data_IF_379736173292
#
_entry.id   IF_379736173292
#
_cell.length_a   1.000
_cell.length_b   1.000
_cell.length_c   1.000
_cell.angle_alpha   90.00
_cell.angle_beta   90.00
_cell.angle_gamma   90.00
#
_symmetry.space_group_name_H-M   'P 1'
#
loop_
_entity.id
_entity.type
_entity.pdbx_description
1 polymer ?
#
# COMPACT_ATOMS: atom_id res chain seq x y z
N UNK A 1 -42.22 23.36 29.60
CA UNK A 1 -41.87 22.32 28.44
C UNK A 1 -40.42 22.03 28.98
N UNK A 2 -39.88 20.57 28.83
CA UNK A 2 -38.93 19.96 29.29
C UNK A 2 -38.23 19.66 28.48
N UNK A 3 -36.67 20.11 29.01
CA UNK A 3 -35.11 19.86 27.72
C UNK A 3 -35.28 18.21 28.04
N UNK A 4 -35.25 17.70 27.10
CA UNK A 4 -34.71 16.17 26.68
C UNK A 4 -33.13 16.27 26.62
N UNK A 5 -32.61 16.20 27.13
CA UNK A 5 -30.96 15.78 27.36
C UNK A 5 -31.35 14.14 27.33
N UNK A 6 -30.15 13.96 25.74
CA UNK A 6 -30.02 12.11 26.51
C UNK A 6 -29.44 12.05 27.55
N UNK A 7 -29.22 10.85 28.36
CA UNK A 7 -29.68 9.98 29.24
C UNK A 7 -28.20 9.21 28.74
N UNK A 8 -26.76 9.25 29.34
CA UNK A 8 -25.76 8.00 28.93
C UNK A 8 -26.29 7.25 30.04
N UNK A 9 -26.25 6.01 29.29
CA UNK A 9 -26.63 4.77 30.66
C UNK A 9 -24.64 4.50 30.93
N UNK A 10 -24.20 5.42 32.51
CA UNK A 10 -23.50 5.14 33.60
C UNK A 10 -23.62 3.85 34.16
N UNK A 11 -22.93 2.71 33.47
CA UNK A 11 -22.39 1.60 33.99
C UNK A 11 -21.86 0.40 33.67
N UNK A 12 -20.84 0.29 32.43
CA UNK A 12 -20.40 -0.70 32.18
C UNK A 12 -18.85 -1.06 33.04
N UNK A 13 -18.69 -2.43 33.47
CA UNK A 13 -17.69 -2.63 34.20
C UNK A 13 -16.36 -2.89 33.93
N UNK A 14 -16.11 -2.50 32.36
CA UNK A 14 -14.76 -2.61 31.92
C UNK A 14 -14.12 -1.60 32.11
N UNK A 15 -14.30 -0.28 32.53
CA UNK A 15 -13.84 0.81 32.86
C UNK A 15 -12.37 0.93 33.25
N UNK A 16 -11.18 0.13 32.65
CA UNK A 16 -9.34 0.01 33.14
C UNK A 16 -8.75 -0.10 32.53
N UNK A 17 -9.01 -0.90 31.18
CA UNK A 17 -7.46 -0.90 30.13
C UNK A 17 -7.52 0.33 29.69
N UNK A 18 -6.21 1.10 29.50
CA UNK A 18 -5.57 2.03 28.57
C UNK A 18 -5.76 1.74 27.24
N UNK A 19 -5.10 0.72 26.68
CA UNK A 19 -5.88 0.23 25.36
C UNK A 19 -7.59 0.73 25.18
N UNK A 20 -8.11 -0.22 25.85
CA UNK A 20 -9.58 0.00 25.70
C UNK A 20 -10.05 1.13 25.58
N UNK A 21 -9.72 1.95 26.53
CA UNK A 21 -10.05 3.44 26.23
C UNK A 21 -9.40 4.10 25.46
N UNK A 22 -8.17 4.14 24.58
CA UNK A 22 -7.66 4.67 23.40
C UNK A 22 -7.76 4.26 22.41
N UNK A 23 -8.30 2.78 22.39
CA UNK A 23 -9.25 2.51 20.72
C UNK A 23 -10.63 3.03 21.25
N UNK A 24 -11.30 2.78 21.85
CA UNK A 24 -12.90 3.51 22.17
C UNK A 24 -12.39 5.27 21.62
N UNK A 25 -11.52 5.98 22.28
CA UNK A 25 -11.27 7.42 21.70
C UNK A 25 -11.47 7.62 20.47
N UNK A 26 -10.38 6.77 20.10
CA UNK A 26 -9.81 6.82 18.59
C UNK A 26 -10.92 6.60 17.65
N UNK A 27 -12.18 5.34 17.80
CA UNK A 27 -13.46 5.17 17.14
C UNK A 27 -14.38 6.16 17.65
N UNK A 28 -14.21 6.88 18.47
CA UNK A 28 -15.44 7.94 18.78
C UNK A 28 -15.08 9.04 17.84
N UNK A 29 -13.62 9.73 18.16
CA UNK A 29 -13.46 10.86 16.86
C UNK A 29 -13.59 10.08 15.74
N UNK A 30 -13.46 9.13 15.00
CA UNK A 30 -13.71 8.95 13.84
C UNK A 30 -15.32 8.76 13.71
N UNK A 31 -16.51 8.63 14.49
CA UNK A 31 -17.54 8.37 14.37
C UNK A 31 -18.17 10.27 14.64
N UNK A 32 -17.03 11.28 15.10
CA UNK A 32 -17.61 12.51 15.02
C UNK A 32 -17.04 13.03 13.60
N UNK A 33 -16.39 12.42 12.71
CA UNK A 33 -15.70 12.84 11.09
C UNK A 33 -16.55 11.95 10.08
N UNK A 34 -16.43 10.55 10.70
CA UNK A 34 -17.25 9.57 9.81
C UNK A 34 -17.54 8.78 10.02
N UNK A 35 -18.17 7.82 9.65
CA UNK A 35 -17.99 5.98 9.75
C UNK A 35 -17.48 5.51 8.93
N UNK A 36 -16.10 5.03 9.86
CA UNK A 36 -14.85 4.17 8.71
C UNK A 36 -15.76 3.02 7.95
N UNK A 37 -14.91 2.86 6.35
CA UNK A 37 -15.31 2.03 5.58
C UNK A 37 -15.87 1.19 5.59
N UNK A 38 -14.95 0.07 6.95
CA UNK A 38 -14.63 -1.13 7.48
C UNK A 38 -16.51 -2.05 7.94
N UNK A 39 -17.13 -0.71 8.39
CA UNK A 39 -18.63 -0.42 9.15
C UNK A 39 -19.74 -0.14 8.17
N UNK A 40 -19.16 0.27 7.02
CA UNK A 40 -20.26 0.38 5.74
C UNK A 40 -20.62 -0.80 5.00
N UNK A 41 -22.05 -0.44 3.98
CA UNK A 41 -22.31 -1.94 3.76
C UNK A 41 -21.22 -2.48 2.75
N UNK A 42 -21.06 -3.90 2.19
CA UNK A 42 -20.28 -3.94 1.13
C UNK A 42 -20.02 -3.64 0.25
N UNK A 43 -21.37 -3.07 -0.86
CA UNK A 43 -21.03 -2.19 -2.44
C UNK A 43 -20.19 -1.07 -1.71
N UNK A 44 -20.04 -0.53 -0.71
CA UNK A 44 -19.80 0.81 -0.56
C UNK A 44 -18.11 0.33 -0.21
N UNK A 45 -17.33 -0.46 0.81
CA UNK A 45 -16.20 -1.26 0.59
C UNK A 45 -15.66 -1.06 -0.11
N UNK A 46 -16.51 -2.04 -1.54
CA UNK A 46 -15.78 -2.50 -2.85
C UNK A 46 -15.87 -1.30 -3.51
N UNK A 47 -16.79 -0.19 -3.43
CA UNK A 47 -16.57 1.00 -4.50
C UNK A 47 -15.16 1.53 -3.90
N UNK A 48 -14.98 1.76 -2.74
CA UNK A 48 -13.69 2.26 -1.83
C UNK A 48 -12.70 1.91 -2.66
N UNK A 49 -11.89 0.98 -2.25
CA UNK A 49 -10.82 -0.07 -2.69
C UNK A 49 -10.86 -0.45 -3.88
N UNK A 50 -11.80 -0.35 -5.09
CA UNK A 50 -11.88 -0.40 -6.72
C UNK A 50 -10.79 0.89 -6.80
N UNK A 51 -11.40 2.01 -6.44
CA UNK A 51 -11.49 3.40 -6.55
C UNK A 51 -9.34 3.69 -6.06
N UNK A 52 -9.84 3.10 -4.82
CA UNK A 52 -7.91 2.79 -4.11
C UNK A 52 -6.96 2.68 -5.23
N UNK A 53 -7.30 1.27 -5.44
CA UNK A 53 -6.75 0.28 -6.64
C UNK A 53 -6.48 0.54 -7.76
N UNK A 54 -7.22 1.66 -7.89
CA UNK A 54 -7.44 1.87 -9.83
C UNK A 54 -6.53 3.02 -9.70
N UNK A 55 -6.12 4.17 -8.48
CA UNK A 55 -4.91 5.24 -8.64
C UNK A 55 -3.68 4.56 -8.87
N UNK A 56 -3.49 3.32 -7.72
CA UNK A 56 -2.47 2.59 -7.52
C UNK A 56 -2.23 1.99 -8.84
N UNK A 57 -2.90 1.39 -9.76
CA UNK A 57 -2.64 0.72 -10.81
C UNK A 57 -1.91 1.68 -11.70
N UNK A 58 -2.47 3.02 -11.72
CA UNK A 58 -1.79 4.22 -12.85
C UNK A 58 -1.05 4.51 -12.26
N UNK A 59 -0.22 4.74 -11.00
CA UNK A 59 0.82 5.29 -10.41
C UNK A 59 2.32 4.02 -10.88
N UNK A 60 1.76 2.86 -10.41
CA UNK A 60 2.94 1.58 -10.49
C UNK A 60 3.24 1.63 -12.26
N UNK A 61 1.96 1.79 -13.15
CA UNK A 61 2.04 1.96 -14.53
C UNK A 61 2.54 2.71 -15.28
N UNK A 62 2.15 4.09 -14.56
CA UNK A 62 3.33 4.93 -15.09
C UNK A 62 4.53 4.88 -14.41
N UNK A 63 5.11 4.45 -13.31
CA UNK A 63 6.49 4.37 -12.81
C UNK A 63 6.81 2.85 -14.34
N UNK A 64 6.25 2.18 -14.14
CA UNK A 64 7.17 0.68 -15.21
C UNK A 64 7.01 1.75 -16.91
N UNK A 65 6.37 2.80 -17.14
CA UNK A 65 6.10 3.49 -18.54
C UNK A 65 7.34 4.30 -18.72
N UNK A 66 8.08 4.93 -17.52
CA UNK A 66 9.09 5.90 -17.19
C UNK A 66 10.68 4.62 -17.66
N UNK A 67 10.65 3.85 -16.30
CA UNK A 67 11.46 2.41 -16.17
C UNK A 67 11.80 2.61 -18.11
N UNK A 68 10.96 1.90 -18.77
CA UNK A 68 11.04 1.86 -20.03
C UNK A 68 11.54 2.64 -21.02
N UNK A 69 11.27 3.80 -20.82
CA UNK A 69 11.41 5.04 -21.71
C UNK A 69 12.98 5.69 -21.10
N UNK A 70 13.05 5.55 -20.26
CA UNK A 70 14.63 5.68 -19.48
C UNK A 70 16.02 5.16 -20.09
N UNK A 71 15.16 3.28 -20.01
CA UNK A 71 16.35 2.62 -20.79
C UNK A 71 16.54 3.07 -21.90
N UNK A 72 15.48 3.08 -22.78
CA UNK A 72 15.63 3.55 -24.44
C UNK A 72 16.73 4.90 -24.07
N UNK A 73 16.23 6.17 -23.25
CA UNK A 73 17.28 7.31 -23.19
C UNK A 73 18.57 6.96 -22.95
N UNK A 74 18.70 5.79 -21.93
CA UNK A 74 19.99 5.87 -21.31
C UNK A 74 21.18 4.63 -22.01
N UNK A 75 20.52 3.71 -22.94
CA UNK A 75 21.42 3.52 -24.10
C UNK A 75 22.12 4.43 -25.20
N UNK A 76 21.49 5.44 -24.95
CA UNK A 76 22.70 6.59 -25.61
C UNK A 76 23.51 7.32 -24.77
N UNK A 77 23.54 7.06 -23.00
CA UNK A 77 24.57 8.07 -22.74
C UNK A 77 25.67 6.72 -21.48
N UNK A 78 25.54 5.85 -22.66
CA UNK A 78 27.07 4.72 -22.28
C UNK A 78 27.90 5.44 -21.77
N UNK A 79 28.56 6.62 -22.43
CA UNK A 79 29.59 7.34 -23.24
C UNK A 79 29.55 8.54 -21.28
N UNK A 80 28.47 8.36 -20.61
CA UNK A 80 28.93 9.10 -19.52
C UNK A 80 29.45 8.25 -18.32
N UNK A 81 29.51 7.01 -18.46
CA UNK A 81 29.48 5.91 -17.19
C UNK A 81 31.06 5.59 -17.35
N UNK A 82 31.65 6.12 -17.36
CA UNK A 82 33.03 5.73 -17.70
C UNK A 82 33.46 7.16 -16.93
N UNK A 83 33.36 7.70 -16.39
CA UNK A 83 33.83 8.77 -15.00
C UNK A 83 33.50 8.58 -13.82
N UNK A 84 34.13 8.64 -13.16
CA UNK A 84 34.05 8.60 -11.57
C UNK A 84 32.64 9.32 -10.99
N UNK A 85 32.50 10.57 -11.63
CA UNK A 85 31.04 10.89 -11.16
C UNK A 85 30.05 9.86 -11.10
N UNK A 86 29.66 8.95 -12.06
CA UNK A 86 29.07 7.79 -12.02
C UNK A 86 28.41 7.00 -10.23
N UNK A 87 29.32 7.07 -9.73
CA UNK A 87 28.91 6.94 -8.34
C UNK A 87 28.43 7.53 -7.31
N UNK A 88 28.02 8.87 -7.80
CA UNK A 88 26.80 10.32 -7.60
C UNK A 88 25.66 10.01 -7.91
N UNK A 89 25.34 9.28 -9.01
CA UNK A 89 24.63 9.23 -9.79
C UNK A 89 22.94 8.44 -9.14
N UNK A 90 23.45 7.57 -7.91
CA UNK A 90 22.43 6.41 -7.59
C UNK A 90 22.25 7.57 -6.24
N UNK A 91 22.68 8.87 -5.61
CA UNK A 91 22.59 9.54 -4.51
C UNK A 91 21.85 10.53 -4.80
N UNK A 92 21.82 11.05 -6.15
CA UNK A 92 20.71 12.04 -6.66
C UNK A 92 19.21 11.85 -6.51
N UNK A 93 18.67 10.24 -7.03
CA UNK A 93 17.51 9.77 -7.10
C UNK A 93 17.07 9.08 -5.57
N UNK A 94 17.94 9.17 -5.05
CA UNK A 94 17.67 8.72 -3.39
C UNK A 94 17.36 10.20 -2.46
N UNK A 95 18.10 11.68 -2.78
CA UNK A 95 17.74 12.77 -2.37
C UNK A 95 16.63 12.93 -2.49
N UNK A 96 16.18 12.67 -3.85
CA UNK A 96 15.29 13.26 -4.47
C UNK A 96 13.88 12.20 -3.83
N UNK A 97 14.01 11.53 -3.96
CA UNK A 97 12.98 10.25 -2.94
C UNK A 97 12.66 10.70 -1.53
N UNK A 98 13.53 10.66 -0.75
CA UNK A 98 13.78 11.81 0.84
C UNK A 98 12.89 13.03 0.40
N UNK A 99 13.37 13.90 -0.52
CA UNK A 99 13.01 15.14 -0.67
C UNK A 99 10.94 14.95 -0.54
N UNK A 100 10.57 14.26 -1.83
CA UNK A 100 9.25 14.05 -2.00
C UNK A 100 8.24 13.11 -1.00
N UNK A 101 9.02 12.24 -0.52
CA UNK A 101 8.59 11.33 0.82
C UNK A 101 7.93 12.59 2.05
N UNK A 102 8.85 13.56 2.44
CA UNK A 102 8.96 14.89 3.17
C UNK A 102 7.82 15.73 3.16
N UNK A 103 7.62 15.96 1.49
CA UNK A 103 6.97 16.79 1.48
C UNK A 103 5.57 16.17 1.24
N UNK A 104 5.59 14.81 1.02
CA UNK A 104 4.09 14.19 1.14
C UNK A 104 3.76 14.38 2.62
N UNK A 105 4.32 13.88 3.38
CA UNK A 105 3.95 13.84 5.41
C UNK A 105 3.62 15.27 5.07
N UNK A 106 4.26 16.33 4.91
CA UNK A 106 3.88 17.66 5.14
C UNK A 106 2.43 18.06 4.59
N UNK A 107 2.72 17.47 3.56
CA UNK A 107 0.66 17.69 2.35
C UNK A 107 -0.09 17.16 3.28
N UNK A 108 0.32 15.73 4.05
CA UNK A 108 -0.93 15.07 5.12
C UNK A 108 -1.42 16.12 6.07
N UNK A 109 -0.44 16.76 6.46
CA UNK A 109 -0.71 16.98 7.90
C UNK A 109 -1.69 18.36 7.61
N UNK A 110 -1.66 19.54 6.59
CA UNK A 110 -2.03 20.33 6.08
C UNK A 110 -3.79 20.71 6.15
N UNK A 111 -4.17 19.43 5.99
CA UNK A 111 -5.76 18.98 5.36
C UNK A 111 -6.53 19.79 4.32
N UNK A 112 -5.42 19.70 3.25
CA UNK A 112 -5.51 20.96 1.80
C UNK A 112 -7.41 20.50 1.37
N UNK A 113 -7.51 21.42 0.63
CA UNK A 113 -8.92 21.09 -0.30
C UNK A 113 -8.65 19.87 -1.39
N UNK A 114 -9.44 19.20 -1.62
CA UNK A 114 -9.81 18.16 -2.49
C UNK A 114 -8.83 18.42 -4.20
N UNK A 115 -9.04 19.41 -4.50
CA UNK A 115 -8.14 19.65 -5.73
C UNK A 115 -6.80 19.72 -5.63
N UNK A 116 -6.12 20.36 -4.58
CA UNK A 116 -4.84 20.51 -4.08
C UNK A 116 -4.49 19.09 -3.74
N UNK A 117 -4.96 18.40 -3.56
CA UNK A 117 -4.60 16.81 -3.15
C UNK A 117 -4.12 15.92 -4.24
N UNK A 118 -5.11 16.19 -5.26
CA UNK A 118 -4.81 15.58 -6.31
C UNK A 118 -3.73 15.86 -7.51
N UNK A 119 -3.82 17.37 -7.41
CA UNK A 119 -2.31 18.08 -8.31
C UNK A 119 -1.10 17.52 -7.38
N UNK A 120 -0.83 17.41 -6.52
CA UNK A 120 -0.01 17.01 -5.52
C UNK A 120 0.07 15.63 -5.58
N UNK A 121 -0.67 14.70 -5.30
CA UNK A 121 -0.30 13.28 -5.64
C UNK A 121 -0.29 13.11 -7.05
N UNK A 122 -0.43 13.63 -8.45
CA UNK A 122 0.16 13.70 -9.68
C UNK A 122 1.28 13.89 -9.80
N UNK A 123 1.79 15.18 -9.46
CA UNK A 123 2.84 15.69 -9.15
C UNK A 123 4.21 14.57 -8.47
N UNK A 124 3.25 14.41 -7.48
CA UNK A 124 4.33 13.39 -6.21
C UNK A 124 4.83 11.75 -7.18
N UNK A 125 3.99 11.26 -7.89
CA UNK A 125 3.62 10.11 -8.96
C UNK A 125 4.22 10.16 -9.76
N UNK A 126 4.25 11.58 -10.46
CA UNK A 126 5.27 11.27 -11.52
C UNK A 126 6.68 11.87 -11.29
N UNK A 127 7.06 12.23 -10.63
CA UNK A 127 8.66 12.82 -9.91
C UNK A 127 8.94 11.34 -8.93
N UNK A 128 8.10 10.41 -8.18
CA UNK A 128 8.11 9.22 -7.75
C UNK A 128 8.37 8.12 -8.72
N UNK A 129 8.15 8.47 -9.90
CA UNK A 129 8.34 6.99 -10.97
C UNK A 129 9.39 7.34 -11.77
N UNK A 130 9.78 8.48 -12.07
CA UNK A 130 11.50 8.76 -12.41
C UNK A 130 12.03 8.61 -11.76
N UNK A 131 12.43 8.95 -10.34
CA UNK A 131 13.19 8.37 -9.62
C UNK A 131 13.57 6.95 -9.66
N UNK A 132 12.66 5.97 -8.94
CA UNK A 132 12.18 4.71 -8.95
C UNK A 132 12.67 3.77 -10.76
N UNK A 133 12.47 4.58 -11.25
CA UNK A 133 12.68 4.07 -13.21
C UNK A 133 14.15 4.09 -13.45
N UNK A 134 14.29 5.61 -12.71
CA UNK A 134 16.57 5.63 -12.51
C UNK A 134 17.00 4.78 -11.68
N UNK A 135 16.53 4.28 -10.33
CA UNK A 135 17.11 3.19 -9.80
C UNK A 135 16.97 2.31 -10.27
N UNK A 136 16.14 1.76 -10.95
CA UNK A 136 15.75 0.15 -11.35
C UNK A 136 16.93 0.15 -12.37
N UNK A 137 16.66 1.40 -13.45
CA UNK A 137 17.14 0.99 -14.60
C UNK A 137 18.99 1.23 -14.13
N UNK A 138 19.23 1.92 -13.39
CA UNK A 138 21.22 1.82 -13.30
C UNK A 138 21.31 0.46 -12.49
N UNK A 139 20.57 0.00 -11.79
CA UNK A 139 20.79 -1.00 -10.54
C UNK A 139 20.74 -2.39 -11.09
N UNK A 140 19.27 -2.53 -11.52
CA UNK A 140 18.69 -3.72 -11.35
C UNK A 140 17.06 -4.02 -12.77
N UNK A 141 18.23 -3.50 -13.91
CA UNK A 141 16.96 -3.27 -15.25
C UNK A 141 16.30 -4.43 -14.88
N UNK A 142 16.68 -5.84 -15.70
CA UNK A 142 16.17 -6.98 -15.84
C UNK A 142 14.98 -7.71 -14.69
N UNK A 143 15.78 -7.54 -13.67
CA UNK A 143 15.10 -8.44 -12.14
C UNK A 143 13.84 -7.24 -11.94
N UNK A 144 14.10 -5.63 -11.88
CA UNK A 144 13.08 -4.51 -11.53
C UNK A 144 12.00 -4.95 -12.59
N UNK A 145 12.26 -4.77 -14.01
CA UNK A 145 11.32 -4.87 -15.11
C UNK A 145 10.55 -6.17 -14.82
N UNK A 146 10.65 -7.15 -14.05
CA UNK A 146 10.31 -8.71 -13.91
C UNK A 146 9.26 -8.27 -13.04
N UNK A 147 10.05 -7.61 -11.49
CA UNK A 147 9.16 -7.31 -10.31
C UNK A 147 8.02 -6.40 -10.63
N UNK A 148 8.60 -5.54 -11.04
CA UNK A 148 7.00 -4.58 -11.59
C UNK A 148 6.26 -5.35 -12.40
N UNK A 149 6.37 -6.13 -13.50
CA UNK A 149 5.31 -6.59 -14.18
C UNK A 149 4.40 -7.64 -13.42
N UNK A 150 5.16 -8.29 -12.36
CA UNK A 150 4.49 -8.83 -11.34
C UNK A 150 3.41 -8.25 -10.32
N UNK A 151 4.24 -7.41 -9.83
CA UNK A 151 3.22 -6.19 -8.78
C UNK A 151 2.31 -5.80 -9.50
N UNK A 152 2.38 -5.20 -11.10
CA UNK A 152 1.07 -5.18 -11.32
C UNK A 152 -0.08 -5.93 -11.92
N UNK A 153 0.55 -7.26 -12.29
CA UNK A 153 -0.32 -8.44 -12.16
C UNK A 153 -1.77 -8.33 -11.08
N UNK A 154 -0.45 -8.57 -9.55
CA UNK A 154 -1.19 -8.97 -8.58
C UNK A 154 -2.22 -7.56 -8.04
N UNK A 155 -1.99 -6.28 -8.32
CA UNK A 155 -2.72 -5.59 -8.10
C UNK A 155 -3.90 -5.53 -8.82
N UNK A 156 -3.99 -5.80 -10.62
CA UNK A 156 -5.00 -6.69 -11.45
C UNK A 156 -5.79 -7.38 -10.92
N UNK A 157 -5.61 -8.52 -10.04
CA UNK A 157 -6.46 -9.39 -9.34
C UNK A 157 -6.82 -8.92 -8.39
N UNK A 158 -6.28 -8.09 -7.68
CA UNK A 158 -7.01 -7.34 -6.56
C UNK A 158 -8.21 -6.34 -7.16
N UNK A 159 -7.62 -5.95 -8.29
CA UNK A 159 -8.80 -5.21 -8.54
C UNK A 159 -10.15 -6.07 -9.12
N UNK A 160 -9.53 -7.10 -10.17
CA UNK A 160 -11.04 -7.91 -10.35
C UNK A 160 -11.79 -8.34 -9.59
N UNK A 161 -11.12 -8.67 -8.29
CA UNK A 161 -11.79 -9.05 -7.43
C UNK A 161 -12.91 -7.85 -6.91
N UNK A 162 -12.44 -6.60 -6.86
CA UNK A 162 -13.46 -5.91 -6.21
C UNK A 162 -14.47 -5.93 -6.92
N UNK A 163 -15.01 -6.43 -7.96
CA UNK A 163 -15.98 -6.35 -8.98
C UNK A 163 -16.95 -7.01 -8.36
N UNK A 164 -16.53 -8.01 -7.81
CA UNK A 164 -17.74 -9.05 -6.41
C UNK A 164 -18.07 -8.14 -5.80
N UNK A 165 -19.34 -8.37 -5.57
CA UNK A 165 -20.58 -7.92 -4.65
C UNK A 165 -20.66 -8.82 -3.23
N UNK A 166 -20.34 -9.73 -3.80
CA UNK A 166 -20.59 -11.10 -3.03
C UNK A 166 -20.16 -11.38 -1.67
N UNK A 167 -18.82 -11.15 -1.67
CA UNK A 167 -17.78 -11.49 -0.55
C UNK A 167 -17.20 -10.20 0.11
N UNK A 168 -16.53 -10.35 1.34
CA UNK A 168 -15.98 -9.26 1.86
C UNK A 168 -14.96 -8.80 1.40
N UNK A 169 -14.05 -7.91 1.67
CA UNK A 169 -13.06 -7.24 1.10
C UNK A 169 -11.91 -7.37 2.64
N UNK A 170 -12.18 -8.73 3.03
CA UNK A 170 -11.45 -8.96 4.65
C UNK A 170 -11.25 -10.67 4.51
N UNK A 171 -10.13 -10.85 5.48
CA UNK A 171 -9.90 -12.07 5.26
C UNK A 171 -8.75 -12.42 4.32
N UNK A 172 -7.93 -14.18 4.38
CA UNK A 172 -6.98 -14.48 2.96
C UNK A 172 -7.38 -15.18 1.39
N UNK A 173 -8.85 -14.47 1.32
CA UNK A 173 -9.59 -14.84 -0.18
C UNK A 173 -8.55 -13.83 -1.27
N UNK A 174 -8.84 -12.54 -0.88
CA UNK A 174 -8.11 -11.58 -1.83
C UNK A 174 -6.69 -11.93 -2.08
N UNK A 175 -5.76 -12.51 -1.27
CA UNK A 175 -4.67 -12.82 -1.28
C UNK A 175 -4.10 -13.61 -1.95
N UNK A 176 -4.95 -14.56 -1.71
CA UNK A 176 -4.69 -15.87 -2.93
C UNK A 176 -5.26 -15.67 -4.37
N UNK A 177 -5.90 -15.09 -4.06
CA UNK A 177 -6.10 -14.31 -5.91
C UNK A 177 -5.22 -13.71 -6.44
N UNK A 178 -4.55 -12.93 -5.77
CA UNK A 178 -3.51 -11.98 -6.01
C UNK A 178 -2.29 -13.16 -6.31
N UNK A 179 -2.12 -13.77 -5.21
CA UNK A 179 -0.73 -14.84 -5.61
C UNK A 179 -1.37 -16.05 -6.80
N UNK A 180 -2.23 -16.19 -6.76
CA UNK A 180 -2.88 -17.26 -8.31
C UNK A 180 -2.41 -16.11 -9.69
N UNK A 181 -2.30 -14.95 -9.58
CA UNK A 181 -2.44 -14.29 -10.42
C UNK A 181 -0.96 -14.11 -10.90
N UNK A 182 0.02 -14.20 -9.69
CA UNK A 182 1.62 -13.77 -9.53
C UNK A 182 2.23 -14.79 -10.08
N UNK A 183 1.23 -16.40 -10.17
CA UNK A 183 2.23 -17.27 -10.32
C UNK A 183 1.58 -17.43 -11.78
N UNK A 184 0.37 -17.41 -12.35
CA UNK A 184 0.17 -17.25 -13.79
C UNK A 184 0.92 -16.67 -14.61
N UNK A 185 1.17 -15.10 -14.27
CA UNK A 185 1.72 -14.40 -15.07
C UNK A 185 3.61 -14.68 -15.08
N UNK A 186 4.11 -14.70 -14.00
CA UNK A 186 5.70 -15.57 -13.82
C UNK A 186 5.59 -16.86 -14.61
N UNK A 187 4.64 -17.59 -14.86
CA UNK A 187 4.59 -18.47 -15.89
C UNK A 187 4.71 -18.17 -17.06
N UNK A 188 3.80 -17.28 -17.23
CA UNK A 188 4.51 -17.19 -18.53
C UNK A 188 5.37 -16.25 -19.53
N UNK A 189 5.49 -15.10 -17.99
CA UNK A 189 7.03 -14.54 -18.50
C UNK A 189 8.53 -15.21 -18.79
N UNK A 190 8.13 -16.22 -18.12
CA UNK A 190 9.31 -17.51 -17.97
C UNK A 190 9.17 -18.03 -19.14
N UNK A 191 8.32 -18.65 -20.07
CA UNK A 191 8.01 -19.17 -21.33
C UNK A 191 8.60 -17.84 -22.68
N UNK A 192 8.23 -16.80 -22.23
CA UNK A 192 8.25 -15.57 -23.40
C UNK A 192 9.75 -15.06 -23.01
N UNK A 193 10.50 -15.18 -22.21
CA UNK A 193 11.66 -14.47 -21.84
C UNK A 193 12.69 -16.09 -21.87
N UNK A 194 12.48 -16.96 -21.90
CA UNK A 194 13.26 -18.22 -21.83
C UNK A 194 14.38 -18.44 -20.81
N UNK A 195 13.72 -18.00 -19.92
CA UNK A 195 14.40 -17.56 -17.97
C UNK A 195 14.38 -19.22 -17.09
N UNK A 196 15.45 -19.37 -16.51
CA UNK A 196 15.58 -20.42 -16.10
C UNK A 196 14.56 -20.21 -14.35
N UNK A 197 14.67 -21.80 -14.26
CA UNK A 197 13.14 -21.75 -12.84
C UNK A 197 13.77 -21.02 -11.69
N UNK A 198 15.42 -20.86 -11.29
CA UNK A 198 15.38 -20.47 -10.21
C UNK A 198 15.60 -18.88 -10.47
N UNK A 199 16.12 -18.41 -11.41
CA UNK A 199 15.96 -17.00 -11.77
C UNK A 199 14.77 -16.27 -11.58
N UNK A 200 13.79 -16.79 -12.04
CA UNK A 200 11.85 -16.18 -11.83
C UNK A 200 11.68 -16.38 -10.50
N UNK A 201 12.72 -17.44 -9.61
CA UNK A 201 11.96 -17.89 -8.52
C UNK A 201 11.96 -16.39 -7.15
N UNK A 202 13.08 -15.20 -7.58
CA UNK A 202 13.72 -14.49 -7.11
C UNK A 202 12.64 -13.37 -7.22
N UNK A 203 12.14 -12.87 -8.32
CA UNK A 203 11.46 -11.84 -8.55
C UNK A 203 9.74 -12.26 -8.44
N UNK A 204 9.48 -13.19 -8.12
CA UNK A 204 8.16 -13.93 -7.81
C UNK A 204 7.76 -13.54 -5.97
N UNK A 205 9.17 -14.41 -5.15
CA UNK A 205 9.31 -13.91 -3.94
C UNK A 205 9.00 -12.38 -3.66
N UNK A 206 9.83 -11.66 -4.04
CA UNK A 206 9.46 -9.95 -4.03
C UNK A 206 8.44 -9.09 -4.42
N UNK A 207 7.75 -9.87 -5.56
CA UNK A 207 6.51 -9.31 -5.96
C UNK A 207 5.50 -10.19 -4.78
N UNK A 208 5.54 -11.11 -4.65
CA UNK A 208 4.31 -11.50 -3.52
C UNK A 208 4.71 -11.11 -2.10
N UNK A 209 5.52 -11.03 -1.33
CA UNK A 209 5.86 -10.12 -0.65
C UNK A 209 5.24 -8.56 -0.71
N UNK A 210 5.52 -7.73 -1.99
CA UNK A 210 4.87 -6.14 -2.17
C UNK A 210 3.78 -6.56 -2.41
N UNK A 211 3.18 -7.40 -2.78
CA UNK A 211 1.58 -7.50 -2.75
C UNK A 211 0.91 -7.64 -1.99
N UNK A 212 1.59 -8.48 -0.56
CA UNK A 212 0.88 -8.85 0.20
C UNK A 212 1.09 -7.42 1.20
N UNK A 213 2.19 -7.14 1.24
CA UNK A 213 2.50 -5.26 1.72
C UNK A 213 1.24 -4.17 1.27
N UNK A 214 1.07 -4.44 0.25
CA UNK A 214 -0.33 -3.51 -0.48
C UNK A 214 -1.27 -3.97 0.16
N UNK A 215 -1.62 -5.44 -0.17
CA UNK A 215 -2.99 -5.96 0.38
C UNK A 215 -3.57 -5.59 2.26
N UNK A 216 -2.50 -5.76 2.94
CA UNK A 216 -2.33 -5.65 4.50
C UNK A 216 -2.57 -3.99 5.07
N UNK A 217 -1.39 -3.25 3.92
CA UNK A 217 -2.22 -1.75 4.45
C UNK A 217 -3.45 -1.25 3.49
N UNK A 218 -3.72 -2.03 2.26
CA UNK A 218 -5.57 -1.69 2.04
C UNK A 218 -6.24 -1.82 3.26
N UNK A 219 -6.30 -3.04 3.82
CA UNK A 219 -6.84 -3.68 4.80
C UNK A 219 -7.39 -2.78 6.14
N UNK A 220 -5.69 -2.09 6.86
CA UNK A 220 -5.51 -1.46 8.13
C UNK A 220 -5.94 0.25 7.59
N UNK A 221 -5.87 0.64 5.95
CA UNK A 221 -6.64 1.89 5.63
C UNK A 221 -8.22 1.43 5.71
N UNK A 222 -8.40 0.61 5.45
CA UNK A 222 -10.42 1.00 5.48
C UNK A 222 -10.84 0.56 6.49
N UNK A 223 -9.90 0.47 7.56
CA UNK A 223 -10.64 0.80 8.98
C UNK A 223 -10.03 1.73 9.64
N UNK A 224 -9.09 2.63 9.60
CA UNK A 224 -8.90 3.72 9.75
C UNK A 224 -9.71 4.90 8.54
N UNK A 225 -10.13 4.85 7.33
CA UNK A 225 -10.46 6.14 6.76
C UNK A 225 -12.39 5.95 6.10
N UNK A 226 -12.31 7.19 6.25
CA UNK A 226 -13.71 7.14 5.39
C UNK A 226 -14.10 6.78 4.23
N UNK A 227 -14.95 6.48 3.72
CA UNK A 227 -15.39 6.21 2.44
C UNK A 227 -15.19 7.24 1.00
N UNK A 228 -15.41 8.63 1.69
CA UNK A 228 -15.41 9.77 0.91
C UNK A 228 -13.70 10.05 0.80
N UNK A 229 -12.40 9.85 1.63
CA UNK A 229 -10.96 10.04 1.50
C UNK A 229 -10.83 9.56 0.72
N UNK A 230 -10.68 8.79 -1.15
CA UNK A 230 -10.13 8.12 -1.51
C UNK A 230 -8.76 8.42 -1.84
N UNK A 231 -8.35 9.50 -2.25
CA UNK A 231 -7.37 10.36 -2.15
C UNK A 231 -6.50 10.30 -1.26
N UNK A 232 -6.54 10.54 -0.16
CA UNK A 232 -6.12 10.42 1.40
C UNK A 232 -5.39 8.69 1.27
N UNK A 233 -6.10 8.25 1.42
CA UNK A 233 -5.79 6.53 1.42
C UNK A 233 -4.90 6.16 0.47
N UNK A 234 -5.29 6.46 -0.85
CA UNK A 234 -4.18 5.98 -1.97
C UNK A 234 -2.48 6.77 -1.60
N UNK A 235 -2.81 7.89 -1.26
CA UNK A 235 -1.35 8.81 -0.91
C UNK A 235 -0.75 7.92 0.22
N UNK A 236 -1.39 7.52 1.45
CA UNK A 236 -0.84 6.56 2.32
C UNK A 236 -0.19 5.09 1.58
N UNK A 237 -1.14 4.60 1.33
CA UNK A 237 -0.79 3.28 0.38
C UNK A 237 0.46 3.21 -0.58
N UNK A 238 0.22 4.65 -1.57
CA UNK A 238 1.21 4.71 -2.54
C UNK A 238 2.60 5.00 -1.78
N UNK A 239 2.97 5.68 -0.58
CA UNK A 239 3.69 6.31 0.21
C UNK A 239 4.38 4.87 1.00
N UNK A 240 3.48 4.15 1.54
CA UNK A 240 3.79 2.43 2.15
C UNK A 240 4.40 1.63 1.06
N UNK A 241 3.74 1.98 0.23
CA UNK A 241 4.73 1.17 -1.55
C UNK A 241 6.47 1.24 -1.68
N UNK A 242 6.41 2.76 -1.69
CA UNK A 242 7.67 3.28 -1.67
C UNK A 242 8.54 2.87 -0.15
N UNK A 243 7.82 3.05 0.89
CA UNK A 243 8.77 2.96 2.27
C UNK A 243 7.56 2.46 3.23
N UNK A 244 7.69 1.04 3.38
CA UNK A 244 6.83 0.13 4.50
C UNK A 244 7.20 0.18 5.81
N UNK A 245 7.45 1.70 5.66
CA UNK A 245 8.03 1.43 7.47
C UNK A 245 6.49 1.64 8.74
N UNK A 246 4.88 2.40 7.58
CA UNK A 246 4.05 2.55 8.77
C UNK A 246 3.42 1.48 8.77
N UNK A 247 3.40 0.46 7.31
CA UNK A 247 2.84 -1.02 7.42
C UNK A 247 3.86 -1.55 8.26
N UNK A 248 4.99 -1.74 7.99
CA UNK A 248 6.05 -2.48 9.44
C UNK A 248 5.27 -2.49 11.20
N UNK A 249 5.31 -0.74 11.15
CA UNK A 249 4.48 -0.37 12.44
C UNK A 249 3.30 -1.39 12.69
N UNK A 250 2.55 -1.22 11.94
CA UNK A 250 0.94 -1.92 11.91
C UNK A 250 1.38 -3.24 11.95
N UNK A 251 2.22 -4.08 11.55
CA UNK A 251 2.59 -5.75 11.36
C UNK A 251 3.13 -5.17 12.64
N UNK A 252 4.01 -4.99 13.31
CA UNK A 252 4.49 -5.11 14.82
C UNK A 252 3.25 -4.93 15.70
N UNK A 253 2.56 -3.86 15.38
CA UNK A 253 1.27 -3.63 16.20
C UNK A 253 0.19 -5.39 16.45
N UNK A 254 0.04 -5.65 15.12
CA UNK A 254 -0.94 -7.07 14.69
C UNK A 254 0.20 -8.12 15.77
N UNK A 255 1.36 -8.26 15.74
CA UNK A 255 1.92 -9.33 15.92
C UNK A 255 2.16 -9.14 17.54
N UNK A 256 2.55 -7.99 17.67
CA UNK A 256 2.12 -7.66 19.87
C UNK A 256 0.92 -8.05 20.39
N UNK A 257 -0.22 -8.03 19.17
CA UNK A 257 -1.82 -8.67 19.53
C UNK A 257 -1.79 -9.97 19.56
N UNK A 258 -0.89 -10.85 18.46
CA UNK A 258 -1.19 -11.68 18.56
C UNK A 258 -0.21 -12.33 19.86
N UNK A 259 0.81 -12.10 20.49
CA UNK A 259 1.31 -12.50 21.67
C UNK A 259 0.38 -12.69 22.83
N UNK A 260 -0.46 -11.70 22.82
CA UNK A 260 -1.63 -11.46 23.91
C UNK A 260 -2.51 -12.68 23.72
N UNK A 261 -2.43 -13.21 22.75
CA UNK A 261 -3.55 -15.08 22.25
C UNK A 261 -2.47 -15.75 22.93
N UNK A 262 -1.22 -15.74 23.11
CA UNK A 262 -0.61 -17.27 24.06
C UNK A 262 -1.03 -17.05 25.38
N UNK A 263 -1.23 -15.41 26.57
CA UNK A 263 -1.94 -15.74 27.56
C UNK A 263 -3.36 -16.27 27.46
N UNK A 264 -4.03 -17.30 27.17
CA UNK A 264 -4.90 -18.01 26.64
C UNK A 264 -4.52 -19.08 26.15
N UNK A 265 -2.69 -19.64 26.37
CA UNK A 265 -2.87 -21.19 26.58
C UNK A 265 -3.39 -21.69 27.63
N UNK A 266 -4.08 -22.85 28.24
CA UNK A 266 -4.43 -23.34 29.11
C UNK A 266 -3.13 -23.51 30.07
N UNK A 267 -3.04 -23.16 31.46
CA UNK A 267 -2.53 -23.94 32.41
C UNK A 267 -2.31 -25.56 32.50
N UNK A 268 -1.53 -25.62 32.76
CA UNK A 268 -1.42 -27.30 32.84
C UNK A 268 -2.06 -28.22 33.48
N UNK A 269 -3.16 -29.18 33.46
CA UNK A 269 -3.62 -29.92 33.90
C UNK A 269 -2.88 -30.63 35.30
N UNK A 270 -2.45 -30.00 36.60
CA UNK A 270 -2.17 -30.95 37.52
C UNK A 270 -2.51 -29.96 38.96
#
# INVERSE_FOLDING_TARGET
MIENTPILPTNSPYLGDPLLTRYHSSQLDLDVFGTSVTRNTIPVQMSFSRNVLLILFGQVLTTLVFTVSLQYIQLTWDWLQISILTWWIPIIPCVLAAILILWQLWALYFQLVNLARIILLTIFSCLSSFIIGEIVVTFCYADGLLVMNLVISGIVAFYCYTFQQKFKFSGPSPWFCGMAAICLNASWLRILFELDALEILTPIGLAGVICTYILLDLYYIMDNTSAEDVILANTCLYADILYPMRCLHNLCELSDNLNMLDILYPGPPN
#
